data_IF_351115637178
#
_entry.id   IF_351115637178
#
_cell.length_a   1.000
_cell.length_b   1.000
_cell.length_c   1.000
_cell.angle_alpha   90.00
_cell.angle_beta   90.00
_cell.angle_gamma   90.00
#
_symmetry.space_group_name_H-M   'P 1'
#
loop_
_entity.id
_entity.type
_entity.pdbx_description
1 polymer ?
#
# COMPACT_ATOMS: atom_id res chain seq x y z
N UNK A 1 13.98 -4.55 30.95
CA UNK A 1 13.80 -3.50 30.15
C UNK A 1 14.18 -3.77 28.69
N UNK A 2 15.61 -4.36 28.59
CA UNK A 2 16.79 -4.21 27.30
C UNK A 2 15.66 -5.32 25.84
N UNK A 3 14.87 -6.66 26.27
CA UNK A 3 14.33 -7.11 25.21
C UNK A 3 13.39 -6.65 24.09
N UNK A 4 12.81 -5.63 24.78
CA UNK A 4 11.67 -4.66 23.86
C UNK A 4 12.77 -4.12 22.43
N UNK A 5 13.34 -3.67 22.86
CA UNK A 5 14.15 -2.40 22.49
C UNK A 5 15.00 -3.49 21.22
N UNK A 6 14.92 -4.23 21.30
CA UNK A 6 16.03 -5.14 19.88
C UNK A 6 14.78 -6.08 19.13
N UNK A 7 13.88 -5.95 19.46
CA UNK A 7 12.91 -6.39 18.75
C UNK A 7 12.21 -5.53 17.75
N UNK A 8 12.26 -3.91 18.50
CA UNK A 8 11.96 -2.77 17.14
C UNK A 8 12.98 -2.50 16.59
N UNK A 9 14.39 -2.38 16.83
CA UNK A 9 15.37 -2.35 16.13
C UNK A 9 15.47 -3.25 14.46
N UNK A 10 15.10 -4.55 14.77
CA UNK A 10 15.18 -5.52 13.71
C UNK A 10 13.34 -5.09 13.10
N UNK A 11 12.58 -4.59 12.96
CA UNK A 11 11.49 -4.37 12.60
C UNK A 11 12.09 -3.03 11.73
N UNK A 12 12.66 -2.07 12.19
CA UNK A 12 12.80 -1.20 11.48
C UNK A 12 13.82 -1.17 10.81
N UNK A 13 14.91 -1.80 10.44
CA UNK A 13 15.79 -2.15 9.24
C UNK A 13 15.28 -3.14 8.77
N UNK A 14 14.31 -4.29 8.68
CA UNK A 14 13.36 -4.71 7.72
C UNK A 14 12.66 -4.33 6.86
N UNK A 15 11.45 -3.13 7.23
CA UNK A 15 10.92 -1.93 6.17
C UNK A 15 11.98 -1.10 5.93
N UNK A 16 12.68 -0.76 6.30
CA UNK A 16 14.09 0.25 5.36
C UNK A 16 14.45 -0.61 4.16
N UNK A 17 14.93 -2.53 4.68
CA UNK A 17 15.43 -3.32 3.77
C UNK A 17 14.04 -3.33 2.64
N UNK A 18 13.14 -3.72 2.84
CA UNK A 18 11.99 -3.71 2.23
C UNK A 18 11.80 -1.92 0.97
N UNK A 19 11.84 -1.54 1.65
CA UNK A 19 11.60 0.13 0.79
C UNK A 19 13.16 -0.50 0.07
N UNK A 20 14.26 -0.24 0.28
CA UNK A 20 15.68 -0.23 -0.42
C UNK A 20 15.21 -1.27 -2.00
N UNK A 21 14.60 -2.49 -1.45
CA UNK A 21 14.14 -3.18 -2.45
C UNK A 21 13.14 -2.93 -3.55
N UNK A 22 12.08 -2.16 -2.85
CA UNK A 22 11.36 -1.67 -3.67
C UNK A 22 11.70 -0.52 -4.70
N UNK A 23 12.69 0.11 -4.15
CA UNK A 23 13.10 1.44 -4.79
C UNK A 23 13.90 0.46 -5.71
N UNK A 24 14.38 -0.13 -5.69
CA UNK A 24 15.53 -0.66 -6.70
C UNK A 24 14.45 -1.21 -8.06
N UNK A 25 13.63 -1.68 -7.70
CA UNK A 25 12.81 -2.13 -8.70
C UNK A 25 11.92 -1.49 -9.30
N UNK A 26 11.96 0.14 -9.03
CA UNK A 26 11.35 1.27 -9.59
C UNK A 26 10.02 1.56 -9.39
N UNK A 27 9.77 0.97 -8.12
CA UNK A 27 8.56 1.09 -8.01
C UNK A 27 7.91 2.25 -7.43
N UNK A 28 8.94 3.54 -7.05
CA UNK A 28 8.75 4.39 -6.69
C UNK A 28 9.61 5.52 -8.07
N UNK A 29 8.75 5.05 -9.45
CA UNK A 29 9.15 5.86 -10.66
C UNK A 29 8.80 7.08 -10.72
N UNK A 30 7.83 7.98 -9.37
CA UNK A 30 7.33 9.11 -9.64
C UNK A 30 7.91 9.97 -8.50
N UNK A 31 8.61 9.88 -7.56
CA UNK A 31 9.25 10.57 -6.54
C UNK A 31 10.91 10.29 -6.81
N UNK A 32 11.24 10.98 -5.92
CA UNK A 32 12.82 11.59 -6.08
C UNK A 32 13.32 10.18 -5.79
N UNK A 33 14.63 10.14 -6.85
CA UNK A 33 15.81 9.13 -6.40
C UNK A 33 16.53 9.13 -5.20
N UNK A 34 16.69 10.37 -4.59
CA UNK A 34 17.34 10.80 -3.64
C UNK A 34 16.42 10.85 -1.95
N UNK A 35 15.21 9.81 -2.43
CA UNK A 35 14.09 10.02 -1.24
C UNK A 35 14.66 9.07 -0.43
N UNK A 36 14.73 9.11 1.09
CA UNK A 36 15.22 8.33 2.54
C UNK A 36 14.44 8.09 2.78
N UNK A 37 13.97 6.23 2.98
CA UNK A 37 13.25 6.43 3.95
C UNK A 37 12.81 6.44 5.12
N UNK A 38 13.31 7.60 5.92
CA UNK A 38 13.03 8.05 7.19
C UNK A 38 12.33 9.28 6.68
N UNK A 39 11.88 9.76 5.50
CA UNK A 39 11.38 11.23 5.20
C UNK A 39 10.40 10.58 4.09
N UNK A 40 10.36 9.19 3.98
CA UNK A 40 9.26 8.86 3.02
C UNK A 40 8.17 7.90 3.81
N UNK A 41 6.55 8.83 3.52
CA UNK A 41 5.26 8.28 4.42
C UNK A 41 5.18 6.77 3.94
N UNK A 42 4.99 5.73 5.73
CA UNK A 42 4.75 4.63 5.27
C UNK A 42 3.34 4.24 4.75
N UNK A 43 2.50 5.11 4.58
CA UNK A 43 1.32 4.85 3.77
C UNK A 43 1.43 5.23 1.96
N UNK A 44 2.54 5.55 2.15
CA UNK A 44 2.52 5.93 0.24
C UNK A 44 3.57 4.95 -0.01
N UNK A 45 4.10 3.78 0.70
CA UNK A 45 5.12 2.52 0.91
C UNK A 45 4.09 1.55 0.40
N UNK A 46 3.03 1.25 1.66
CA UNK A 46 1.83 0.42 1.48
C UNK A 46 1.51 0.88 0.10
N UNK A 47 0.55 2.05 -0.23
CA UNK A 47 0.07 2.24 -1.24
C UNK A 47 0.68 1.78 -2.81
N UNK A 48 2.14 2.17 -2.59
CA UNK A 48 2.67 1.62 -4.30
C UNK A 48 2.78 0.08 -4.15
N UNK A 49 3.09 -0.09 -3.27
CA UNK A 49 3.60 -1.81 -3.03
C UNK A 49 2.26 -2.52 -3.37
N UNK A 50 1.38 -2.54 -2.92
CA UNK A 50 -0.03 -2.99 -2.84
C UNK A 50 -0.48 -2.85 -4.53
N UNK A 51 0.17 -1.47 -5.14
CA UNK A 51 -0.47 -1.13 -6.90
C UNK A 51 0.34 -1.95 -7.37
N UNK A 52 1.80 -1.66 -7.43
CA UNK A 52 2.78 -1.96 -8.30
C UNK A 52 4.01 -3.30 -8.54
N UNK A 53 3.58 -4.14 -6.75
CA UNK A 53 5.03 -4.81 -6.14
C UNK A 53 4.24 -6.33 -6.84
N UNK A 54 5.14 -7.01 -6.44
CA UNK A 54 5.29 -8.52 -6.89
C UNK A 54 4.42 -9.06 -5.73
N UNK A 55 4.15 -10.21 -5.63
CA UNK A 55 3.14 -11.22 -4.71
C UNK A 55 3.89 -11.47 -3.56
N UNK A 56 5.05 -11.85 -3.69
CA UNK A 56 6.34 -11.84 -2.44
C UNK A 56 6.02 -10.75 -1.77
N UNK A 57 6.39 -9.57 -2.21
CA UNK A 57 6.74 -7.90 -1.55
C UNK A 57 5.43 -7.63 -0.86
N UNK A 58 4.32 -8.28 -1.47
CA UNK A 58 2.81 -7.41 -0.91
C UNK A 58 2.86 -8.45 0.34
N UNK A 59 3.32 -10.12 0.66
CA UNK A 59 2.96 -10.76 1.65
C UNK A 59 4.45 -9.98 2.67
N UNK A 60 5.54 -9.60 1.87
CA UNK A 60 6.89 -8.94 2.91
C UNK A 60 6.36 -7.69 3.56
N UNK A 61 5.08 -7.14 2.99
CA UNK A 61 4.69 -5.90 3.49
C UNK A 61 3.79 -6.49 4.76
N UNK A 62 3.06 -7.74 4.61
CA UNK A 62 1.81 -8.01 5.43
C UNK A 62 2.52 -8.62 6.79
N UNK A 63 3.74 -8.88 6.63
CA UNK A 63 4.45 -9.66 8.07
C UNK A 63 5.13 -8.60 8.36
N UNK A 64 5.81 -7.29 7.70
CA UNK A 64 6.23 -5.96 8.90
C UNK A 64 4.83 -4.85 8.96
N UNK A 65 4.25 -5.05 8.18
CA UNK A 65 2.94 -3.80 9.00
C UNK A 65 1.39 -4.72 9.82
N UNK A 66 1.02 -3.98 10.36
CA UNK A 66 -0.17 -4.44 10.67
C UNK A 66 -1.64 -4.64 10.15
N UNK A 67 -2.07 -5.46 9.63
CA UNK A 67 -3.65 -5.47 9.11
C UNK A 67 -4.16 -4.34 8.37
N UNK A 68 -4.43 -3.82 9.70
CA UNK A 68 -5.23 -3.09 10.38
C UNK A 68 -4.85 -1.43 9.28
N UNK A 69 -3.34 -1.20 9.54
CA UNK A 69 -3.23 0.01 9.02
C UNK A 69 -2.92 -0.16 7.28
N UNK A 70 -2.43 -1.78 6.88
CA UNK A 70 -2.71 -1.95 5.74
C UNK A 70 -3.96 -1.95 4.42
N UNK A 71 -5.00 -2.03 5.52
CA UNK A 71 -6.46 -2.25 5.38
C UNK A 71 -6.95 -0.70 5.08
N UNK A 72 -6.74 0.20 6.00
CA UNK A 72 -6.84 1.26 6.34
C UNK A 72 -6.43 2.20 4.91
N UNK A 73 -4.86 2.22 4.30
CA UNK A 73 -4.36 2.99 3.41
C UNK A 73 -5.28 2.27 2.17
N UNK A 74 -5.41 1.11 2.06
CA UNK A 74 -5.78 0.07 0.62
C UNK A 74 -7.08 1.03 0.34
N UNK A 75 -8.49 1.11 1.48
CA UNK A 75 -9.30 1.56 1.66
C UNK A 75 -9.59 3.16 1.28
N UNK A 76 -8.58 3.83 1.40
CA UNK A 76 -8.35 4.83 1.32
C UNK A 76 -7.86 5.33 -0.25
N UNK A 77 -7.01 4.98 -0.60
CA UNK A 77 -6.52 5.09 -2.10
C UNK A 77 -6.59 4.06 -3.06
N UNK A 78 -6.25 2.69 -3.06
CA UNK A 78 -6.19 1.63 -3.60
C UNK A 78 -7.32 1.39 -4.36
N UNK A 79 -8.31 1.07 -3.21
CA UNK A 79 -10.13 0.68 -3.33
C UNK A 79 -10.82 1.43 -4.51
N UNK A 80 -10.45 2.46 -4.18
CA UNK A 80 -11.53 3.31 -5.54
C UNK A 80 -10.83 3.57 -7.01
N UNK A 81 -9.69 3.01 -7.07
CA UNK A 81 -8.83 3.03 -8.48
C UNK A 81 -9.13 1.81 -9.64
N UNK A 82 -10.31 2.34 -10.71
CA UNK A 82 -10.92 1.50 -11.37
C UNK A 82 -9.77 0.59 -12.15
N UNK A 83 -8.60 1.26 -12.43
CA UNK A 83 -7.52 0.50 -13.12
C UNK A 83 -6.86 -0.33 -12.70
N UNK A 84 -7.10 -0.83 -11.26
CA UNK A 84 -6.61 -1.78 -10.56
C UNK A 84 -7.69 -2.74 -10.11
N UNK A 85 -8.71 -2.95 -10.73
CA UNK A 85 -10.33 -4.16 -10.29
C UNK A 85 -9.27 -5.42 -10.12
N UNK A 86 -8.55 -5.77 -10.74
CA UNK A 86 -7.85 -7.11 -10.33
C UNK A 86 -7.45 -7.55 -9.16
N UNK A 87 -6.42 -6.52 -9.35
CA UNK A 87 -4.87 -6.14 -8.02
C UNK A 87 -6.30 -6.11 -6.56
N UNK A 88 -7.30 -5.28 -6.73
CA UNK A 88 -8.35 -5.08 -6.18
C UNK A 88 -9.22 -6.51 -5.56
N UNK A 89 -9.09 -6.98 -6.35
CA UNK A 89 -10.09 -8.44 -5.89
C UNK A 89 -8.93 -9.30 -5.37
N UNK A 90 -7.87 -9.51 -5.81
CA UNK A 90 -7.04 -10.47 -4.98
C UNK A 90 -6.81 -10.09 -3.66
N UNK A 91 -6.60 -8.37 -3.62
CA UNK A 91 -6.34 -8.21 -2.43
C UNK A 91 -7.32 -8.16 -1.10
N UNK A 92 -8.40 -7.77 -1.68
CA UNK A 92 -9.66 -8.19 -0.34
C UNK A 92 -9.93 -9.67 -0.58
N UNK A 93 -9.80 -10.40 -1.53
CA UNK A 93 -10.11 -12.19 -1.22
C UNK A 93 -8.57 -12.70 -0.84
N UNK A 94 -7.74 -12.59 -1.14
CA UNK A 94 -6.35 -13.68 -0.38
C UNK A 94 -5.88 -12.78 0.77
N UNK A 95 -5.62 -11.23 0.87
CA UNK A 95 -5.28 -10.57 1.95
C UNK A 95 -6.62 -10.59 3.21
N UNK A 96 -7.57 -10.33 2.62
CA UNK A 96 -8.13 -9.40 3.54
C UNK A 96 -9.57 -10.36 3.91
N UNK A 97 -10.07 -11.33 3.02
CA UNK A 97 -10.69 -12.72 3.14
C UNK A 97 -11.96 -12.15 3.27
N UNK A 98 -12.71 -11.10 1.87
CA UNK A 98 -13.53 -10.36 1.82
C UNK A 98 -13.93 -11.36 1.23
N UNK A 99 -15.43 -11.78 0.53
CA UNK A 99 -16.31 -12.61 0.07
C UNK A 99 -17.03 -11.67 -0.77
N UNK A 100 -16.33 -10.96 -1.95
CA UNK A 100 -16.46 -9.61 -3.20
C UNK A 100 -16.27 -10.19 -4.48
N UNK A 101 -17.45 -9.76 -5.39
CA UNK A 101 -16.83 -9.74 -6.62
C UNK A 101 -16.52 -8.52 -7.41
N UNK A 102 -16.04 -8.85 -8.65
CA UNK A 102 -15.35 -7.89 -8.86
C UNK A 102 -16.10 -6.22 -9.45
N UNK A 103 -17.43 -6.88 -9.48
CA UNK A 103 -18.67 -5.38 -9.83
C UNK A 103 -18.83 -4.66 -8.14
N UNK A 104 -18.10 -5.08 -7.18
CA UNK A 104 -18.36 -4.04 -6.11
C UNK A 104 -17.19 -2.89 -6.18
N UNK A 105 -16.49 -3.52 -6.93
CA UNK A 105 -15.41 -1.74 -7.07
C UNK A 105 -15.50 -0.65 -8.24
N UNK A 106 -16.65 -1.64 -9.01
CA UNK A 106 -16.87 -0.66 -10.04
C UNK A 106 -18.26 0.25 -9.83
N UNK A 107 -18.85 -0.33 -8.46
CA UNK A 107 -19.95 0.80 -7.76
C UNK A 107 -19.18 1.93 -6.94
N UNK A 108 -18.05 1.95 -7.14
CA UNK A 108 -17.47 3.01 -5.11
C UNK A 108 -17.34 4.21 -6.25
N UNK A 109 -17.58 5.23 -5.34
CA UNK A 109 -17.50 6.47 -5.40
C UNK A 109 -16.05 7.03 -5.58
N UNK A 110 -15.43 7.78 -6.19
CA UNK A 110 -14.07 8.25 -5.94
C UNK A 110 -14.41 9.60 -5.64
N UNK A 111 -14.02 9.94 -4.25
CA UNK A 111 -14.15 10.90 -3.26
C UNK A 111 -13.27 12.02 -4.32
N UNK A 112 -11.72 11.59 -5.02
CA UNK A 112 -11.11 12.94 -5.12
C UNK A 112 -11.84 13.04 -6.86
N UNK A 113 -12.25 11.96 -7.53
CA UNK A 113 -13.36 12.20 -8.65
C UNK A 113 -14.61 13.67 -8.48
N UNK A 114 -14.99 12.99 -7.63
CA UNK A 114 -16.19 14.30 -7.36
C UNK A 114 -15.17 15.60 -6.46
N UNK A 115 -14.60 16.03 -5.98
CA UNK A 115 -13.90 16.64 -5.41
C UNK A 115 -13.60 17.66 -6.55
N UNK A 116 -12.80 17.12 -7.63
CA UNK A 116 -11.98 17.18 -8.93
C UNK A 116 -13.48 17.78 -9.63
N UNK A 117 -14.54 17.48 -9.59
CA UNK A 117 -16.11 18.15 -10.47
C UNK A 117 -16.40 19.33 -9.87
N UNK A 118 -17.00 18.91 -8.30
CA UNK A 118 -16.90 20.46 -7.89
C UNK A 118 -16.02 21.59 -8.26
N UNK A 119 -14.72 21.45 -8.46
CA UNK A 119 -13.63 22.70 -8.73
C UNK A 119 -14.21 23.04 -10.29
N UNK A 120 -14.51 22.01 -11.41
CA UNK A 120 -14.93 21.80 -12.42
C UNK A 120 -16.00 23.20 -12.91
N UNK A 121 -16.78 23.64 -11.47
CA UNK A 121 -17.91 24.34 -12.00
C UNK A 121 -17.81 25.99 -11.39
#
# INVERSE_FOLDING_TARGET
>A
MQKIAKENTNCHQLKKDLFNKLKSQGIFWSYDKESDYKNFPEALIIEHTLKYADYDDIISLFNLYERSFIFAVWEKTVKSDLRFIKTNLMLARVFFRMDIEADYFRNLKNERAEKLRLLAT
#
